data_IF_642430422827
#
_entry.id   IF_642430422827
#
_cell.length_a   1.000
_cell.length_b   1.000
_cell.length_c   1.000
_cell.angle_alpha   90.00
_cell.angle_beta   90.00
_cell.angle_gamma   90.00
#
_symmetry.space_group_name_H-M   'P 1'
#
loop_
_entity.id
_entity.type
_entity.pdbx_description
1 polymer ?
#
# COMPACT_ATOMS: atom_id res chain seq x y z
N UNK A 1 4.05 -26.21 -20.96
CA UNK A 1 4.39 -25.88 -19.28
C UNK A 1 3.79 -24.60 -18.82
N UNK A 2 4.54 -23.24 -19.22
CA UNK A 2 4.37 -21.87 -18.57
C UNK A 2 3.00 -21.48 -19.07
N UNK A 3 2.38 -21.51 -19.96
CA UNK A 3 0.72 -21.45 -19.98
C UNK A 3 0.30 -21.89 -18.96
N UNK A 4 -0.12 -22.58 -18.42
CA UNK A 4 -0.93 -23.36 -17.43
C UNK A 4 -0.84 -22.76 -16.14
N UNK A 5 0.47 -22.70 -15.86
CA UNK A 5 0.76 -21.32 -14.88
C UNK A 5 0.25 -19.76 -15.09
N UNK A 6 0.21 -19.54 -15.86
CA UNK A 6 0.08 -17.97 -16.45
C UNK A 6 -2.07 -17.56 -16.73
N UNK A 7 -2.42 -18.88 -16.92
CA UNK A 7 -3.51 -18.33 -16.91
C UNK A 7 -4.29 -18.95 -15.54
N UNK A 8 -4.03 -19.78 -14.57
CA UNK A 8 -4.47 -19.80 -13.25
C UNK A 8 -3.96 -18.80 -12.29
N UNK A 9 -2.84 -17.80 -12.75
CA UNK A 9 -2.56 -16.79 -11.81
C UNK A 9 -3.57 -15.34 -12.84
N UNK A 10 -3.82 -15.26 -14.14
CA UNK A 10 -4.93 -14.12 -14.71
C UNK A 10 -6.28 -14.28 -13.93
N UNK A 11 -6.92 -15.65 -13.94
CA UNK A 11 -8.19 -16.12 -13.74
C UNK A 11 -8.39 -15.89 -11.86
N UNK A 12 -6.91 -16.26 -11.46
CA UNK A 12 -7.04 -15.57 -9.65
C UNK A 12 -7.10 -14.70 -9.37
N UNK A 13 -6.55 -13.49 -10.29
CA UNK A 13 -6.39 -12.08 -10.29
C UNK A 13 -6.92 -11.14 -11.51
N UNK A 14 -7.85 -11.33 -11.49
CA UNK A 14 -8.26 -11.04 -13.42
C UNK A 14 -9.10 -9.64 -12.94
N UNK A 15 -8.94 -8.89 -11.66
CA UNK A 15 -9.11 -7.45 -11.58
C UNK A 15 -8.29 -6.70 -12.10
N UNK A 16 -6.64 -7.59 -11.88
CA UNK A 16 -5.75 -6.23 -12.39
C UNK A 16 -5.75 -5.86 -13.49
N UNK A 17 -6.14 -6.61 -14.56
CA UNK A 17 -6.30 -6.29 -15.61
C UNK A 17 -6.90 -5.05 -16.30
N UNK A 18 -8.10 -5.07 -16.07
CA UNK A 18 -8.98 -4.12 -15.73
C UNK A 18 -9.08 -2.91 -14.82
N UNK A 19 -8.44 -2.87 -13.55
CA UNK A 19 -7.56 -2.08 -12.58
C UNK A 19 -6.41 -1.24 -13.53
N UNK A 20 -5.57 -1.83 -14.11
CA UNK A 20 -4.77 -1.47 -14.80
C UNK A 20 -5.70 -0.33 -15.96
N UNK A 21 -5.89 -1.10 -16.67
CA UNK A 21 -6.95 -0.22 -17.98
C UNK A 21 -7.43 0.73 -17.71
N UNK A 22 -8.28 1.28 -16.46
CA UNK A 22 -8.92 2.13 -15.38
C UNK A 22 -8.13 3.17 -15.34
N UNK A 23 -7.00 2.55 -14.15
CA UNK A 23 -6.00 3.79 -14.26
C UNK A 23 -5.35 4.23 -15.19
N UNK A 24 -5.17 3.81 -16.16
CA UNK A 24 -4.72 3.79 -17.46
C UNK A 24 -5.57 5.87 -17.90
N UNK A 25 -6.54 4.79 -18.06
CA UNK A 25 -7.69 5.78 -18.77
C UNK A 25 -7.85 7.23 -17.77
N UNK A 26 -8.14 6.75 -16.58
CA UNK A 26 -7.74 8.51 -15.56
C UNK A 26 -6.34 8.44 -15.85
N UNK A 27 -5.18 8.30 -15.99
CA UNK A 27 -4.39 9.48 -16.83
C UNK A 27 -4.27 9.92 -17.92
N UNK A 28 -5.08 9.61 -18.95
CA UNK A 28 -5.01 10.24 -20.12
C UNK A 28 -5.84 11.13 -20.03
N UNK A 29 -6.94 10.90 -19.40
CA UNK A 29 -8.16 12.30 -18.84
C UNK A 29 -7.88 12.88 -18.18
N UNK A 30 -7.07 13.00 -17.13
CA UNK A 30 -6.00 13.80 -16.30
C UNK A 30 -5.58 15.04 -17.37
N UNK A 31 -4.75 14.29 -18.47
CA UNK A 31 -3.50 15.49 -19.12
C UNK A 31 -4.35 15.35 -20.48
N UNK A 32 -5.63 15.45 -20.97
CA UNK A 32 -6.65 15.71 -21.75
C UNK A 32 -7.96 16.51 -21.82
N UNK A 33 -8.03 16.83 -20.39
CA UNK A 33 -9.69 16.91 -20.48
C UNK A 33 -9.10 18.63 -19.87
N UNK A 34 -10.23 19.13 -20.28
CA UNK A 34 -10.49 20.71 -20.68
C UNK A 34 -11.69 21.08 -19.14
N UNK A 35 -10.91 21.32 -18.33
CA UNK A 35 -10.88 21.48 -16.76
C UNK A 35 -11.99 22.42 -16.51
N UNK A 36 -11.56 23.61 -17.16
CA UNK A 36 -12.89 24.75 -17.05
C UNK A 36 -14.17 24.74 -17.24
N UNK A 37 -14.10 23.65 -18.30
CA UNK A 37 -15.51 23.65 -18.51
C UNK A 37 -16.39 22.13 -18.24
N UNK A 38 -15.79 21.41 -17.47
CA UNK A 38 -16.20 19.83 -16.70
C UNK A 38 -15.42 19.64 -15.71
N UNK A 39 -15.16 20.66 -14.64
CA UNK A 39 -14.29 20.28 -13.76
C UNK A 39 -14.59 19.25 -13.08
N UNK A 40 -16.13 19.15 -12.45
CA UNK A 40 -16.80 18.87 -11.37
C UNK A 40 -17.56 17.34 -12.15
N UNK A 41 -17.84 17.15 -13.27
CA UNK A 41 -18.37 16.03 -14.06
C UNK A 41 -16.64 15.10 -14.08
N UNK A 42 -15.27 15.62 -14.54
CA UNK A 42 -14.47 14.51 -14.61
C UNK A 42 -13.74 14.51 -13.43
N UNK A 43 -14.09 15.20 -12.29
CA UNK A 43 -14.12 14.76 -11.18
C UNK A 43 -14.66 13.86 -10.52
N UNK A 44 -15.72 13.70 -10.65
CA UNK A 44 -16.81 12.61 -10.33
C UNK A 44 -16.09 11.48 -10.87
N UNK A 45 -15.62 11.37 -12.29
CA UNK A 45 -15.67 10.50 -12.75
C UNK A 45 -14.27 9.37 -12.53
N UNK A 46 -13.27 10.58 -12.15
CA UNK A 46 -12.26 9.99 -11.77
C UNK A 46 -12.07 9.75 -10.28
N UNK A 47 -13.28 9.98 -9.64
CA UNK A 47 -13.36 9.67 -8.15
C UNK A 47 -14.27 7.92 -7.78
N UNK A 48 -15.28 8.19 -8.94
CA UNK A 48 -15.62 6.75 -9.06
C UNK A 48 -14.87 5.99 -9.38
N UNK A 49 -14.26 5.86 -10.67
CA UNK A 49 -13.16 5.40 -11.35
C UNK A 49 -11.80 4.19 -10.52
N UNK A 50 -11.36 5.31 -9.26
CA UNK A 50 -10.50 5.26 -8.95
C UNK A 50 -10.86 4.37 -7.66
N UNK A 51 -12.10 5.59 -6.20
CA UNK A 51 -12.40 5.44 -4.98
C UNK A 51 -13.64 3.97 -5.30
N UNK A 52 -13.98 3.59 -6.44
CA UNK A 52 -15.44 3.00 -6.17
C UNK A 52 -15.21 1.77 -6.79
N UNK A 53 -14.89 2.09 -8.51
CA UNK A 53 -15.15 0.61 -9.52
C UNK A 53 -13.55 0.09 -9.39
N UNK A 54 -12.25 0.60 -8.69
CA UNK A 54 -11.40 -0.58 -8.64
C UNK A 54 -11.60 -1.08 -7.33
N UNK A 55 -11.94 -0.81 -6.22
CA UNK A 55 -12.26 -1.17 -4.92
C UNK A 55 -13.70 -2.04 -5.05
N UNK A 56 -14.58 -1.93 -6.11
CA UNK A 56 -15.73 -3.30 -6.34
C UNK A 56 -15.04 -4.15 -7.06
N UNK A 57 -14.01 -4.03 -7.87
CA UNK A 57 -13.70 -5.04 -9.19
C UNK A 57 -12.62 -6.21 -7.90
N UNK A 58 -12.05 -5.24 -7.00
CA UNK A 58 -11.31 -6.04 -5.99
C UNK A 58 -11.87 -6.77 -5.79
N UNK A 59 -13.22 -6.26 -4.47
CA UNK A 59 -14.17 -6.95 -3.73
C UNK A 59 -14.75 -8.18 -4.77
N UNK A 60 -15.10 -8.11 -5.67
CA UNK A 60 -15.75 -9.06 -6.78
C UNK A 60 -14.46 -10.06 -7.07
N UNK A 61 -13.25 -9.95 -7.21
CA UNK A 61 -12.10 -11.08 -7.58
C UNK A 61 -12.04 -11.78 -6.17
N UNK A 62 -12.19 -10.79 -4.77
CA UNK A 62 -11.24 -11.61 -3.65
C UNK A 62 -12.60 -11.65 -2.98
N UNK A 63 -13.98 -11.97 -3.38
CA UNK A 63 -15.14 -12.26 -2.65
C UNK A 63 -15.17 -13.00 -1.71
N UNK A 64 -14.28 -14.69 -1.48
CA UNK A 64 -14.20 -15.41 -0.73
C UNK A 64 -13.26 -14.93 0.06
N UNK A 65 -12.36 -13.70 0.65
CA UNK A 65 -11.60 -13.89 1.59
C UNK A 65 -12.68 -12.83 2.67
N UNK A 66 -13.56 -12.52 2.55
CA UNK A 66 -14.42 -11.56 3.64
C UNK A 66 -13.93 -10.62 4.14
N UNK A 67 -13.49 -10.34 5.24
CA UNK A 67 -13.44 -9.19 5.96
C UNK A 67 -11.89 -8.85 5.46
N UNK A 68 -11.10 -9.78 5.08
CA UNK A 68 -9.80 -9.11 4.90
C UNK A 68 -10.02 -8.40 3.03
N UNK A 69 -11.03 -9.30 2.36
CA UNK A 69 -10.69 -8.38 1.10
C UNK A 69 -11.55 -6.92 1.48
N UNK A 70 -12.84 -6.69 2.44
CA UNK A 70 -13.35 -5.26 2.57
C UNK A 70 -12.55 -4.66 3.05
N UNK A 71 -10.96 -4.94 4.18
CA UNK A 71 -10.13 -3.97 4.46
C UNK A 71 -9.10 -3.62 3.79
N UNK A 72 -8.80 -4.62 2.59
CA UNK A 72 -7.91 -4.04 1.79
C UNK A 72 -8.89 -3.16 0.11
N UNK A 73 -10.21 -3.46 0.06
CA UNK A 73 -10.92 -2.21 -0.92
C UNK A 73 -11.52 -1.35 -0.43
N UNK A 74 -11.61 -1.06 0.99
CA UNK A 74 -11.61 0.38 1.72
C UNK A 74 -9.91 1.13 2.11
N UNK A 75 -9.23 0.47 1.80
CA UNK A 75 -7.39 0.58 1.91
C UNK A 75 -7.68 1.05 -0.01
N UNK A 76 -8.19 0.31 -0.78
CA UNK A 76 -7.93 0.98 -2.17
C UNK A 76 -8.80 2.04 -2.15
N UNK A 77 -10.35 2.29 -2.34
CA UNK A 77 -11.08 3.45 -2.23
C UNK A 77 -10.29 4.75 -1.75
N UNK A 78 -9.78 4.54 -0.77
CA UNK A 78 -8.94 5.52 0.32
C UNK A 78 -7.57 5.96 -0.20
N UNK A 79 -6.87 5.19 -1.01
CA UNK A 79 -5.56 5.24 -2.10
C UNK A 79 -6.53 5.95 -3.25
N UNK A 80 -7.35 5.73 -3.96
CA UNK A 80 -7.94 6.00 -4.90
C UNK A 80 -8.27 7.65 -4.95
N UNK A 81 -9.06 8.19 -3.61
CA UNK A 81 -9.63 9.81 -3.28
C UNK A 81 -8.07 9.92 -3.23
N UNK A 82 -6.63 9.90 -2.87
CA UNK A 82 -5.70 10.37 -2.65
C UNK A 82 -5.04 10.53 -4.46
N UNK A 83 -5.09 9.64 -4.83
CA UNK A 83 -4.57 9.12 -6.10
C UNK A 83 -5.29 9.85 -7.39
N UNK A 84 -6.82 10.21 -6.91
CA UNK A 84 -7.80 11.11 -7.65
C UNK A 84 -7.14 13.34 -7.42
N UNK A 85 -6.65 13.31 -6.09
CA UNK A 85 -6.70 14.58 -5.87
C UNK A 85 -5.06 15.05 -6.51
N UNK A 86 -4.24 14.12 -6.80
CA UNK A 86 -2.74 14.59 -7.59
C UNK A 86 -3.20 13.84 -9.33
N UNK A 87 -4.48 13.82 -9.59
CA UNK A 87 -4.49 13.92 -11.27
C UNK A 87 -5.70 15.53 -11.23
N UNK A 88 -6.43 15.46 -10.63
CA UNK A 88 -7.05 17.09 -10.28
C UNK A 88 -6.30 17.91 -10.14
N UNK A 89 -6.31 18.78 -11.06
CA UNK A 89 -5.65 20.52 -10.45
C UNK A 89 -6.49 21.26 -9.86
N UNK A 90 -5.36 21.83 -8.51
CA UNK A 90 -5.95 22.14 -7.54
C UNK A 90 -7.45 22.94 -7.35
N UNK A 91 -6.87 23.94 -8.73
CA UNK A 91 -8.16 25.13 -9.10
C UNK A 91 -9.35 24.70 -9.24
N UNK A 92 -9.59 22.98 -9.49
CA UNK A 92 -10.53 22.29 -10.17
C UNK A 92 -11.19 21.55 -9.59
N UNK A 93 -10.62 21.25 -8.08
CA UNK A 93 -11.16 20.57 -6.65
C UNK A 93 -12.74 20.96 -6.23
N UNK A 94 -13.58 20.48 -6.82
CA UNK A 94 -15.11 20.75 -6.26
C UNK A 94 -15.37 19.52 -5.41
N UNK A 95 -15.30 18.14 -5.59
CA UNK A 95 -15.77 17.09 -4.63
C UNK A 95 -14.69 16.75 -3.66
N UNK A 96 -13.36 16.62 -3.97
CA UNK A 96 -12.30 16.15 -2.90
C UNK A 96 -12.08 16.97 -1.80
N UNK A 97 -12.41 18.00 -1.78
CA UNK A 97 -12.53 19.06 -0.41
C UNK A 97 -13.40 18.14 1.04
N UNK A 98 -14.21 17.50 0.18
CA UNK A 98 -15.47 17.08 1.12
C UNK A 98 -14.82 15.74 1.35
N UNK A 99 -13.97 15.46 0.71
CA UNK A 99 -13.16 13.26 1.09
C UNK A 99 -12.05 13.77 1.45
N UNK A 100 -11.59 15.18 2.28
CA UNK A 100 -10.92 15.46 3.53
C UNK A 100 -10.55 14.79 4.38
N UNK A 101 -11.30 14.53 4.99
CA UNK A 101 -11.63 13.64 6.51
C UNK A 101 -11.21 12.26 5.53
N UNK A 102 -11.78 11.06 4.67
CA UNK A 102 -11.09 10.30 4.61
C UNK A 102 -9.57 9.96 4.08
N UNK A 103 -9.25 11.24 2.91
CA UNK A 103 -7.83 11.02 3.25
C UNK A 103 -6.81 10.76 4.30
N UNK A 104 -7.50 11.95 5.13
CA UNK A 104 -6.58 12.21 7.06
C UNK A 104 -6.73 10.31 7.80
N UNK A 105 -7.77 10.16 7.41
CA UNK A 105 -8.27 8.75 7.71
C UNK A 105 -7.17 7.31 7.27
N UNK A 106 -7.11 7.52 5.88
CA UNK A 106 -6.24 6.65 4.94
C UNK A 106 -4.85 6.82 5.94
N UNK A 107 -4.77 7.95 5.95
CA UNK A 107 -3.04 7.89 6.12
C UNK A 107 -2.70 7.83 7.75
N UNK A 108 -4.17 7.82 8.28
CA UNK A 108 -3.99 7.37 9.83
C UNK A 108 -3.90 5.80 9.95
N UNK A 109 -4.55 5.15 9.22
CA UNK A 109 -4.15 3.93 8.66
C UNK A 109 -3.04 3.46 8.77
N UNK A 110 -2.50 4.61 7.32
CA UNK A 110 -0.76 3.45 6.62
C UNK A 110 0.17 3.99 8.32
N UNK A 111 0.04 4.82 8.52
CA UNK A 111 0.69 5.49 9.90
C UNK A 111 0.89 3.70 10.88
N UNK A 112 -0.74 3.53 11.17
CA UNK A 112 -0.91 2.48 12.07
C UNK A 112 -0.59 1.23 12.04
N UNK A 113 -0.58 1.16 10.34
CA UNK A 113 0.35 -0.37 10.06
C UNK A 113 1.35 -0.36 9.66
N UNK A 114 1.86 0.92 9.49
CA UNK A 114 3.70 1.13 9.41
C UNK A 114 4.04 0.75 11.19
N UNK A 115 3.29 2.05 11.92
CA UNK A 115 3.78 1.65 13.82
C UNK A 115 3.80 0.18 13.83
N UNK A 116 2.76 -1.02 13.20
CA UNK A 116 2.93 -2.03 13.79
C UNK A 116 3.96 -2.64 13.20
N UNK A 117 3.95 -2.56 11.94
CA UNK A 117 5.07 -3.31 11.19
C UNK A 117 6.69 -3.01 11.51
N UNK A 118 6.45 -2.00 12.23
CA UNK A 118 8.21 -1.32 12.91
C UNK A 118 8.17 -1.46 14.54
N UNK A 119 7.10 -1.87 14.99
CA UNK A 119 7.11 -2.71 16.53
C UNK A 119 7.27 -4.08 16.35
N UNK A 120 6.59 -4.65 15.24
CA UNK A 120 6.87 -5.96 15.34
C UNK A 120 8.08 -6.66 14.79
N UNK A 121 8.63 -5.95 13.84
CA UNK A 121 10.08 -6.53 13.19
C UNK A 121 11.06 -5.54 13.90
N UNK A 122 11.16 -4.42 14.47
CA UNK A 122 12.28 -3.41 14.71
C UNK A 122 12.70 -3.50 16.11
N UNK A 123 11.20 -3.77 16.99
CA UNK A 123 11.82 -4.27 18.57
C UNK A 123 12.30 -5.98 18.76
N UNK A 124 11.50 -6.81 17.64
CA UNK A 124 11.93 -8.38 17.75
C UNK A 124 13.48 -8.39 16.94
N UNK A 125 13.75 -7.76 16.25
CA UNK A 125 15.25 -8.10 15.41
C UNK A 125 16.33 -6.88 16.28
N UNK A 126 16.40 -5.90 16.33
CA UNK A 126 17.10 -4.84 17.16
C UNK A 126 17.33 -5.15 18.30
N UNK A 127 16.30 -5.97 19.03
CA UNK A 127 17.27 -5.97 20.47
C UNK A 127 17.05 -7.72 20.72
N UNK A 128 17.32 -8.03 19.67
CA UNK A 128 18.49 -9.21 19.22
C UNK A 128 17.38 -10.66 19.88
N UNK A 129 16.06 -10.15 20.16
CA UNK A 129 15.32 -10.93 20.61
C UNK A 129 15.33 -12.35 19.92
N UNK A 130 14.96 -11.90 18.56
CA UNK A 130 14.17 -12.95 17.41
C UNK A 130 15.38 -13.15 16.33
N UNK A 131 16.00 -14.24 15.52
CA UNK A 131 16.12 -14.50 14.43
C UNK A 131 15.42 -13.62 13.35
N UNK A 132 15.93 -12.77 12.33
CA UNK A 132 15.41 -12.33 10.98
C UNK A 132 14.62 -13.18 10.40
N UNK A 133 14.38 -14.39 10.49
CA UNK A 133 13.77 -15.48 9.68
C UNK A 133 12.24 -15.51 10.56
N UNK A 134 12.54 -15.91 11.67
CA UNK A 134 11.72 -16.50 12.69
C UNK A 134 10.68 -14.86 13.01
N UNK A 135 11.63 -13.50 12.57
CA UNK A 135 10.84 -12.00 12.58
C UNK A 135 9.71 -11.96 11.27
N UNK A 136 10.45 -12.90 10.33
CA UNK A 136 10.13 -12.87 9.04
C UNK A 136 8.60 -13.05 8.96
N UNK A 137 8.88 -15.01 9.61
CA UNK A 137 7.51 -15.55 9.68
C UNK A 137 6.75 -15.33 10.81
N UNK A 138 6.42 -14.87 11.68
CA UNK A 138 5.49 -14.03 12.56
C UNK A 138 4.95 -12.89 11.67
N UNK A 139 5.79 -12.06 11.08
CA UNK A 139 5.28 -10.86 10.46
C UNK A 139 4.30 -11.48 9.21
N UNK A 140 4.69 -12.71 8.60
CA UNK A 140 4.11 -12.77 7.31
C UNK A 140 2.72 -13.61 8.02
N UNK A 141 2.47 -13.88 9.35
CA UNK A 141 1.04 -14.81 10.03
C UNK A 141 0.62 -13.62 10.83
N UNK A 142 1.19 -13.13 11.26
CA UNK A 142 0.22 -11.38 11.89
C UNK A 142 0.15 -10.56 10.91
N UNK A 143 0.05 -10.18 10.00
CA UNK A 143 -0.08 -9.10 8.81
C UNK A 143 -0.45 -9.73 7.61
N UNK A 144 -0.75 -10.56 7.39
CA UNK A 144 -0.93 -11.50 5.97
C UNK A 144 -0.31 -10.99 4.50
N UNK A 145 0.91 -10.46 5.32
CA UNK A 145 1.80 -10.19 4.06
C UNK A 145 2.54 -11.21 3.31
N UNK A 146 2.68 -11.15 2.34
CA UNK A 146 3.79 -12.53 1.59
C UNK A 146 5.33 -12.62 2.36
N UNK A 147 5.62 -13.77 2.06
CA UNK A 147 6.78 -14.04 3.07
C UNK A 147 7.80 -13.49 2.36
N UNK A 148 7.66 -13.25 0.75
CA UNK A 148 8.85 -12.47 0.23
C UNK A 148 9.10 -11.38 1.23
N UNK A 149 8.34 -10.29 1.02
CA UNK A 149 8.04 -9.14 1.87
C UNK A 149 8.24 -9.03 2.84
N UNK A 150 8.19 -10.20 3.68
CA UNK A 150 8.66 -10.19 4.85
C UNK A 150 10.00 -10.55 5.37
N UNK A 151 10.46 -11.37 4.51
CA UNK A 151 12.02 -11.64 4.67
C UNK A 151 13.14 -9.78 4.20
N UNK A 152 12.17 -9.40 3.62
CA UNK A 152 12.86 -8.14 2.82
C UNK A 152 12.94 -7.14 3.74
N UNK A 153 11.77 -6.42 4.58
CA UNK A 153 11.47 -5.91 5.83
C UNK A 153 12.63 -6.83 7.03
N UNK A 154 12.97 -8.27 7.11
CA UNK A 154 13.72 -8.64 8.58
C UNK A 154 14.89 -8.20 8.14
N UNK A 155 15.32 -8.60 6.60
CA UNK A 155 16.42 -8.23 6.00
C UNK A 155 17.29 -6.41 6.45
N UNK A 156 16.14 -5.70 6.21
CA UNK A 156 16.34 -4.10 6.03
C UNK A 156 16.77 -4.15 8.00
N UNK A 157 15.47 -4.40 8.76
CA UNK A 157 15.70 -4.20 10.13
C UNK A 157 17.13 -4.68 10.42
N UNK A 158 17.88 -6.10 10.28
CA UNK A 158 19.27 -6.23 10.62
C UNK A 158 20.11 -5.05 9.81
N UNK A 159 19.91 -5.03 8.92
CA UNK A 159 21.15 -3.94 8.07
C UNK A 159 21.01 -2.64 9.22
N UNK A 160 19.61 -2.55 9.62
CA UNK A 160 19.77 -1.10 10.26
C UNK A 160 20.05 -1.42 11.92
N UNK A 161 20.36 -2.59 12.66
CA UNK A 161 20.60 -3.26 13.64
C UNK A 161 21.81 -3.23 13.35
N UNK A 162 23.10 -3.64 12.59
CA UNK A 162 24.27 -3.45 12.79
C UNK A 162 24.64 -1.98 12.14
N UNK A 163 24.39 -1.14 11.78
CA UNK A 163 24.11 0.20 11.49
C UNK A 163 24.51 0.91 12.78
N UNK A 164 23.16 0.46 13.85
CA UNK A 164 23.36 1.51 14.80
C UNK A 164 24.11 0.38 16.27
N UNK A 165 24.15 -0.92 15.32
CA UNK A 165 25.41 -1.28 16.60
C UNK A 165 26.78 -0.73 16.15
N UNK A 166 27.06 -0.28 15.08
CA UNK A 166 28.35 0.01 14.83
C UNK A 166 29.13 1.22 15.79
N UNK A 167 28.19 2.43 15.89
CA UNK A 167 28.81 3.46 16.75
C UNK A 167 28.89 3.04 18.77
N UNK A 168 28.42 1.89 18.43
CA UNK A 168 28.38 1.76 20.49
C UNK A 168 29.94 0.66 20.70
N UNK A 169 29.71 0.11 19.44
CA UNK A 169 30.99 -1.07 19.50
C UNK A 169 32.25 -0.43 19.44
N UNK A 170 32.21 0.99 18.23
CA UNK A 170 33.40 1.65 18.31
C UNK A 170 33.68 2.71 19.72
N UNK A 171 32.58 3.09 19.82
CA UNK A 171 32.83 3.68 21.83
C UNK A 171 33.59 2.49 22.66
N UNK A 172 33.12 1.87 22.63
CA UNK A 172 33.23 0.02 23.79
C UNK A 172 34.97 0.21 23.22
N UNK A 173 35.43 0.43 21.78
CA UNK A 173 37.00 0.04 21.73
C UNK A 173 37.71 0.95 22.35
N UNK A 174 37.28 2.39 22.28
CA UNK A 174 37.66 3.40 22.57
C UNK A 174 38.25 3.52 24.15
N UNK A 175 37.44 2.77 24.89
CA UNK A 175 37.08 2.59 26.24
C UNK A 175 38.34 1.67 26.66
N UNK A 176 39.03 0.59 25.80
CA UNK A 176 39.99 -0.39 26.39
C UNK A 176 41.47 -0.03 26.24
N UNK A 177 41.29 1.04 25.64
CA UNK A 177 43.13 1.73 26.03
C UNK A 177 42.99 2.76 26.70
#
# INVERSE_FOLDING_TARGET
MLTHGLHRLLNRHWFALPALLVVFGALVVSQTADWPVEARLIEAGLLFDLAVLIPALYLWCYRKSGKSAALRALALSCGGVWAASHLVPLEHQVLLPWLTWLRYAAIGLLIYVEVRVLASVYFAVILGRKSPEMAAIELSNSLGIPAQFAQLLAKEAEFWRRVFAWPIKLVRSFRRK
#
